data_IF_565485456614
#
_entry.id   IF_565485456614
#
_cell.length_a   1.000
_cell.length_b   1.000
_cell.length_c   1.000
_cell.angle_alpha   90.00
_cell.angle_beta   90.00
_cell.angle_gamma   90.00
#
_symmetry.space_group_name_H-M   'P 1'
#
loop_
_entity.id
_entity.type
_entity.pdbx_description
1 polymer ?
#
# COMPACT_ATOMS: atom_id res chain seq x y z
N UNK A 1 29.37 2.69 2.09
CA UNK A 1 28.75 2.15 3.29
C UNK A 1 27.77 2.16 3.38
N UNK A 2 26.80 1.15 3.19
CA UNK A 2 25.37 1.00 3.67
C UNK A 2 24.25 2.08 4.13
N UNK A 3 23.00 3.02 4.07
CA UNK A 3 22.73 2.92 4.70
C UNK A 3 21.81 2.72 5.34
N UNK A 4 21.70 2.50 7.10
CA UNK A 4 20.46 2.25 7.35
C UNK A 4 19.18 3.87 7.53
N UNK A 5 18.42 2.18 7.32
CA UNK A 5 17.19 3.08 7.44
C UNK A 5 15.66 2.78 8.01
N UNK A 6 14.74 3.40 8.37
CA UNK A 6 13.67 2.89 8.91
C UNK A 6 12.89 3.80 8.14
N UNK A 7 11.71 2.69 8.05
CA UNK A 7 10.32 3.16 7.07
C UNK A 7 9.13 3.69 8.59
N UNK A 8 8.08 4.76 8.50
CA UNK A 8 7.63 5.14 9.04
C UNK A 8 6.53 4.97 8.34
N UNK A 9 5.33 3.76 8.25
CA UNK A 9 4.01 3.76 7.75
C UNK A 9 2.51 3.31 9.13
N UNK A 10 1.70 2.59 8.32
CA UNK A 10 0.85 1.75 8.80
C UNK A 10 0.63 0.29 8.35
N UNK A 11 1.80 -0.14 8.30
CA UNK A 11 1.45 -1.70 7.69
C UNK A 11 0.78 -1.66 6.46
N UNK A 12 1.31 -1.44 5.66
CA UNK A 12 0.68 -1.18 3.96
C UNK A 12 1.09 -0.81 3.49
N UNK A 13 1.35 0.34 3.01
CA UNK A 13 2.55 1.43 2.34
C UNK A 13 4.01 0.68 2.84
N UNK A 14 4.51 0.96 3.87
CA UNK A 14 5.96 1.27 4.39
C UNK A 14 6.13 -0.70 4.09
N UNK A 15 5.48 -1.94 4.33
CA UNK A 15 6.17 -2.99 3.19
C UNK A 15 6.14 -3.09 2.17
N UNK A 16 5.21 -1.88 1.27
CA UNK A 16 5.11 -2.46 -0.51
C UNK A 16 6.35 -1.61 -0.58
N UNK A 17 6.32 -0.46 -0.19
CA UNK A 17 8.18 0.18 -0.17
C UNK A 17 9.11 -0.25 0.18
N UNK A 18 8.99 -1.02 0.90
CA UNK A 18 10.15 -2.29 1.44
C UNK A 18 10.11 -3.17 0.59
N UNK A 19 9.35 -3.84 -0.62
CA UNK A 19 9.55 -4.87 -0.93
C UNK A 19 10.06 -4.58 -2.44
N UNK A 20 9.52 -3.88 -3.30
CA UNK A 20 9.46 -2.47 -4.33
C UNK A 20 10.84 -2.13 -4.64
N UNK A 21 11.45 -1.36 -3.24
CA UNK A 21 13.02 -0.87 -3.57
C UNK A 21 13.44 -1.32 -2.32
N UNK A 22 13.39 -1.87 -1.31
CA UNK A 22 14.70 -1.91 -0.16
C UNK A 22 15.00 -3.17 0.33
N UNK A 23 13.97 -4.29 -0.27
CA UNK A 23 14.34 -5.47 -0.03
C UNK A 23 15.46 -6.08 -0.50
N UNK A 24 15.83 -5.99 -1.85
CA UNK A 24 17.08 -6.67 -2.53
C UNK A 24 18.57 -5.40 -2.60
N UNK A 25 17.87 -4.85 -2.29
CA UNK A 25 19.29 -3.62 -2.66
C UNK A 25 20.35 -3.40 -1.81
N UNK A 26 21.16 -3.45 -1.99
CA UNK A 26 22.28 -3.52 -1.31
C UNK A 26 23.12 -2.50 -0.85
N UNK A 27 22.82 -1.31 -1.12
CA UNK A 27 22.87 0.38 -0.95
C UNK A 27 22.21 0.60 0.64
N UNK A 28 21.16 -0.16 0.71
CA UNK A 28 20.14 -0.15 2.14
C UNK A 28 20.18 -1.29 3.11
N UNK A 29 20.43 -0.55 4.33
CA UNK A 29 19.74 -1.75 5.55
C UNK A 29 18.54 -1.07 6.26
N UNK A 30 17.37 -1.88 5.72
CA UNK A 30 16.40 -1.65 6.55
C UNK A 30 16.65 -1.98 8.18
N UNK A 31 16.44 -1.62 9.36
CA UNK A 31 16.80 -1.74 10.45
C UNK A 31 15.27 -2.10 11.33
N UNK A 32 14.26 -1.18 10.71
CA UNK A 32 13.25 -1.42 11.68
C UNK A 32 11.93 -0.85 10.85
N UNK A 33 10.99 -1.33 10.96
CA UNK A 33 9.34 -0.79 11.03
C UNK A 33 8.96 0.65 11.57
N UNK A 34 8.54 1.47 11.46
CA UNK A 34 7.66 2.14 12.92
C UNK A 34 6.36 2.49 12.42
N UNK A 35 4.97 2.01 13.51
CA UNK A 35 3.92 2.22 13.42
C UNK A 35 3.29 2.85 14.51
N UNK A 36 2.06 3.63 13.87
CA UNK A 36 1.54 4.73 15.28
C UNK A 36 0.65 3.49 16.08
N UNK A 37 -0.20 2.43 15.18
CA UNK A 37 -0.75 1.61 15.48
C UNK A 37 0.25 -0.25 15.34
N UNK A 38 0.33 -0.77 16.46
CA UNK A 38 0.57 -2.34 15.55
C UNK A 38 -0.51 -3.18 16.26
N UNK A 39 -1.94 -2.64 15.29
CA UNK A 39 -2.67 -3.88 15.25
C UNK A 39 -2.89 -5.39 15.27
N UNK A 40 -3.05 -6.64 16.01
CA UNK A 40 -2.60 -7.92 15.53
C UNK A 40 -1.40 -8.31 14.51
N UNK A 41 -0.38 -7.77 14.49
CA UNK A 41 0.25 -8.34 13.47
C UNK A 41 1.36 -9.12 14.53
N UNK A 42 1.85 -10.47 13.76
CA UNK A 42 2.45 -11.82 14.54
C UNK A 42 3.38 -11.31 15.44
N UNK A 43 3.81 -11.63 16.07
CA UNK A 43 5.44 -11.03 16.69
C UNK A 43 5.72 -9.61 16.49
N UNK A 44 5.08 -8.87 15.94
CA UNK A 44 5.20 -6.82 15.38
C UNK A 44 6.54 -7.37 14.83
N UNK A 45 6.50 -8.32 14.30
CA UNK A 45 7.66 -8.62 12.67
C UNK A 45 7.17 -8.62 11.29
N UNK A 46 7.93 -8.08 10.26
CA UNK A 46 8.44 -8.68 9.24
C UNK A 46 8.75 -9.57 8.45
N UNK A 47 7.87 -10.93 8.30
CA UNK A 47 8.54 -11.99 8.32
C UNK A 47 9.66 -12.64 7.35
N UNK A 48 11.01 -13.00 7.49
CA UNK A 48 11.99 -13.56 7.47
C UNK A 48 11.63 -14.59 5.50
N UNK A 49 10.44 -14.74 5.82
CA UNK A 49 9.91 -15.77 4.16
C UNK A 49 9.79 -14.36 3.54
N UNK A 50 9.28 -13.29 3.89
CA UNK A 50 8.94 -12.08 2.96
C UNK A 50 10.14 -11.29 2.63
N UNK A 51 10.61 -11.00 3.93
CA UNK A 51 11.94 -10.07 3.55
C UNK A 51 13.26 -10.44 2.72
N UNK A 52 13.03 -11.19 1.83
CA UNK A 52 14.12 -11.84 1.10
C UNK A 52 15.61 -11.95 1.80
N UNK A 53 16.60 -12.25 0.74
CA UNK A 53 17.95 -13.09 1.30
C UNK A 53 19.02 -11.78 2.29
N UNK A 54 18.33 -10.66 2.54
CA UNK A 54 19.42 -9.75 2.96
C UNK A 54 18.56 -9.66 4.37
N UNK A 55 17.87 -10.29 4.56
CA UNK A 55 16.96 -10.22 5.84
C UNK A 55 16.32 -11.22 6.42
N UNK A 56 17.51 -12.18 6.35
CA UNK A 56 16.98 -13.65 6.91
C UNK A 56 16.57 -13.96 8.64
N UNK A 57 16.73 -12.68 9.35
CA UNK A 57 15.75 -12.92 10.59
C UNK A 57 14.51 -12.19 10.45
N UNK A 58 14.57 -11.57 9.28
CA UNK A 58 13.09 -10.43 9.53
C UNK A 58 13.45 -8.96 9.99
N UNK A 59 12.66 -8.44 9.84
CA UNK A 59 12.63 -7.36 10.22
C UNK A 59 11.46 -6.53 11.27
N UNK A 60 12.06 -5.60 12.58
CA UNK A 60 11.36 -5.82 13.57
C UNK A 60 9.96 -4.39 13.52
N UNK A 61 8.92 -4.96 13.80
CA UNK A 61 8.23 -3.31 13.60
C UNK A 61 8.03 -2.82 15.25
N UNK A 62 8.22 -1.33 15.53
CA UNK A 62 8.42 -0.90 16.34
C UNK A 62 7.13 -0.03 16.88
N UNK A 63 6.87 0.46 17.52
CA UNK A 63 6.09 1.44 17.72
C UNK A 63 6.34 3.43 17.44
N UNK A 64 5.38 3.92 16.77
CA UNK A 64 6.36 5.20 16.40
C UNK A 64 6.69 5.71 17.28
N UNK A 65 6.32 5.82 18.49
CA UNK A 65 6.96 6.44 19.42
C UNK A 65 8.18 6.47 20.31
N UNK A 66 8.78 4.86 20.08
CA UNK A 66 10.72 4.68 19.85
C UNK A 66 11.16 5.25 18.80
N UNK A 67 10.94 6.45 18.04
CA UNK A 67 11.55 6.52 16.63
C UNK A 67 12.39 7.42 16.68
N UNK A 68 12.91 7.96 18.01
CA UNK A 68 13.91 8.52 18.68
C UNK A 68 15.08 8.03 18.60
N UNK A 69 14.42 7.42 19.87
CA UNK A 69 15.64 6.43 20.10
C UNK A 69 15.93 5.29 19.41
N UNK A 70 15.22 4.94 18.77
CA UNK A 70 15.41 3.75 17.28
C UNK A 70 17.26 4.89 15.98
N UNK A 71 16.66 5.88 15.84
CA UNK A 71 17.24 6.66 15.07
C UNK A 71 18.90 6.59 15.62
N UNK A 72 18.67 7.52 16.97
CA UNK A 72 20.04 6.99 17.73
C UNK A 72 20.66 5.86 18.50
N UNK A 73 19.86 4.66 18.35
CA UNK A 73 19.82 3.52 18.61
C UNK A 73 21.27 3.20 17.49
N UNK A 74 20.49 2.74 15.99
CA UNK A 74 20.91 2.57 15.24
C UNK A 74 21.94 3.29 14.01
N UNK A 75 21.95 4.56 14.47
CA UNK A 75 22.53 5.33 13.88
C UNK A 75 21.95 5.34 12.47
N UNK A 76 20.94 5.72 12.61
CA UNK A 76 20.07 5.37 11.14
C UNK A 76 20.41 6.95 9.91
N UNK A 77 20.56 6.86 8.82
CA UNK A 77 20.98 7.24 7.92
C UNK A 77 19.32 8.03 7.15
N UNK A 78 18.52 7.07 7.68
CA UNK A 78 17.43 7.55 6.51
C UNK A 78 16.27 7.29 6.97
N UNK A 79 15.35 8.43 6.94
CA UNK A 79 13.93 7.69 7.48
C UNK A 79 12.72 8.20 6.11
N UNK A 80 12.28 6.84 5.91
CA UNK A 80 11.39 7.12 5.04
C UNK A 80 9.76 7.16 5.14
N UNK A 81 9.31 8.22 4.86
CA UNK A 81 7.48 8.23 5.55
C UNK A 81 6.82 7.67 4.23
N UNK A 82 6.27 6.35 4.84
CA UNK A 82 5.26 5.42 4.08
C UNK A 82 3.75 5.12 4.65
N UNK A 83 3.85 6.52 5.05
CA UNK A 83 1.85 7.03 5.35
C UNK A 83 1.22 7.53 3.97
N UNK A 84 0.03 7.03 4.29
CA UNK A 84 -0.57 7.93 3.47
C UNK A 84 -2.07 8.71 4.71
N UNK A 85 -2.97 9.61 3.92
CA UNK A 85 -4.01 10.80 4.38
C UNK A 85 -3.78 11.49 5.54
N UNK A 86 -2.71 12.23 5.42
CA UNK A 86 -1.62 13.17 6.33
C UNK A 86 -1.86 13.90 5.97
N UNK A 87 -2.23 15.36 6.58
CA UNK A 87 -2.21 16.69 6.56
C UNK A 87 -0.59 16.93 6.25
N UNK A 88 -0.72 17.79 5.66
CA UNK A 88 0.84 18.13 4.99
C UNK A 88 1.36 18.75 6.24
N UNK A 89 0.95 19.44 7.12
CA UNK A 89 1.62 19.88 8.43
C UNK A 89 2.63 18.72 9.59
N UNK A 90 1.30 17.44 9.22
CA UNK A 90 1.84 16.52 10.04
C UNK A 90 3.06 16.02 9.36
N UNK A 91 3.30 15.65 8.24
CA UNK A 91 4.31 15.58 7.20
C UNK A 91 5.73 15.92 7.46
N UNK A 92 5.59 17.76 7.67
CA UNK A 92 6.45 18.65 7.97
C UNK A 92 6.98 18.24 9.14
N UNK A 93 5.95 18.31 10.35
CA UNK A 93 6.25 17.90 11.66
C UNK A 93 7.08 16.51 11.98
N UNK A 94 6.50 15.60 11.51
CA UNK A 94 7.69 14.20 11.34
C UNK A 94 9.12 14.70 10.73
N UNK A 95 8.98 15.40 9.44
CA UNK A 95 10.22 15.28 8.61
C UNK A 95 11.19 16.60 10.01
N UNK A 96 10.38 17.38 10.53
CA UNK A 96 11.02 18.19 11.47
C UNK A 96 12.06 17.41 12.28
N UNK A 97 11.03 16.52 13.04
CA UNK A 97 11.70 15.71 14.20
C UNK A 97 12.58 14.73 13.98
N UNK A 98 12.92 14.44 12.81
CA UNK A 98 13.81 13.60 12.02
C UNK A 98 14.73 14.26 11.52
N UNK A 99 14.66 15.40 11.24
CA UNK A 99 16.41 15.88 10.64
C UNK A 99 17.02 16.57 11.89
N UNK A 100 15.76 16.99 12.92
CA UNK A 100 16.61 17.29 14.30
C UNK A 100 17.63 16.24 14.97
N UNK A 101 17.25 15.41 14.64
CA UNK A 101 17.78 13.93 15.47
C UNK A 101 19.35 13.83 14.39
N UNK A 102 19.38 14.06 13.31
CA UNK A 102 20.51 14.19 12.71
C UNK A 102 20.07 13.51 11.02
N UNK A 103 18.95 12.16 11.17
CA UNK A 103 19.08 11.68 10.13
C UNK A 103 18.30 12.60 8.78
N UNK A 104 18.56 11.85 7.88
CA UNK A 104 17.39 12.35 6.58
C UNK A 104 16.11 11.89 6.29
N UNK A 105 14.90 12.79 5.57
CA UNK A 105 14.05 12.34 5.69
C UNK A 105 13.46 11.90 4.27
N UNK A 106 13.12 11.23 4.04
CA UNK A 106 12.70 10.82 2.50
C UNK A 106 10.92 10.69 1.92
N UNK A 107 10.80 10.98 1.07
CA UNK A 107 9.19 10.96 0.44
C UNK A 107 10.04 10.15 -1.04
N UNK A 108 9.34 9.01 -1.28
CA UNK A 108 9.51 8.09 -2.64
C UNK A 108 8.69 8.82 -3.35
N UNK A 109 9.25 9.01 -4.47
CA UNK A 109 8.38 9.05 -5.79
C UNK A 109 7.92 7.94 -6.41
N UNK A 110 6.84 8.07 -7.11
CA UNK A 110 5.97 6.73 -7.69
C UNK A 110 6.82 6.41 -8.34
N UNK A 111 7.12 6.40 -9.30
CA UNK A 111 8.21 5.55 -10.10
C UNK A 111 9.38 4.65 -9.03
N UNK A 112 9.31 4.75 -7.99
CA UNK A 112 10.64 4.03 -7.40
C UNK A 112 9.02 2.92 -6.44
N UNK A 113 8.35 3.59 -6.74
CA UNK A 113 7.02 2.54 -5.28
C UNK A 113 6.13 1.89 -6.78
N UNK A 114 6.11 1.68 -8.05
CA UNK A 114 5.20 1.34 -8.96
C UNK A 114 5.94 0.10 -9.63
N UNK A 115 4.89 -1.25 -9.61
CA UNK A 115 5.15 -2.12 -10.23
C UNK A 115 4.22 -2.23 -11.46
N UNK A 116 5.25 -2.60 -12.67
CA UNK A 116 4.90 -2.73 -13.90
C UNK A 116 4.12 -3.84 -14.61
N UNK A 117 2.44 -3.55 -14.17
CA UNK A 117 1.67 -4.87 -15.45
C UNK A 117 2.10 -4.78 -16.73
N UNK A 118 1.79 -6.03 -17.01
CA UNK A 118 1.61 -6.45 -18.58
C UNK A 118 -0.10 -6.60 -19.22
N UNK A 119 -0.94 -6.22 -18.27
CA UNK A 119 -2.13 -5.98 -18.48
C UNK A 119 -2.28 -4.36 -18.73
N UNK A 120 -3.95 -4.22 -19.58
CA UNK A 120 -4.32 -3.24 -19.38
C UNK A 120 -4.58 -2.45 -18.23
N UNK A 121 -4.45 -1.38 -17.25
CA UNK A 121 -4.59 -0.99 -16.31
C UNK A 121 -5.72 0.22 -15.51
N UNK A 122 -6.38 0.40 -14.64
CA UNK A 122 -6.87 1.28 -14.41
C UNK A 122 -7.13 1.83 -12.65
N UNK A 123 -6.79 2.38 -12.32
CA UNK A 123 -6.29 3.32 -11.14
C UNK A 123 -7.36 3.80 -10.74
N UNK A 124 -7.60 3.59 -9.65
CA UNK A 124 -9.00 4.26 -8.60
C UNK A 124 -8.17 4.92 -7.45
N UNK A 125 -7.79 6.17 -7.11
CA UNK A 125 -7.47 6.76 -6.21
C UNK A 125 -8.25 7.72 -5.84
N UNK A 126 -7.86 8.46 -4.60
CA UNK A 126 -8.64 9.81 -4.26
C UNK A 126 -7.94 10.83 -3.35
N UNK A 127 -8.25 12.06 -3.70
CA UNK A 127 -7.43 13.07 -2.57
C UNK A 127 -7.40 12.89 -1.19
N UNK A 128 -8.71 12.02 -0.86
CA UNK A 128 -8.64 12.00 0.81
C UNK A 128 -9.79 10.94 1.05
N UNK A 129 -9.59 9.97 2.05
CA UNK A 129 -10.16 9.22 2.50
C UNK A 129 -11.61 9.50 2.39
N UNK A 130 -12.88 8.24 1.90
CA UNK A 130 -14.12 8.74 1.80
C UNK A 130 -14.39 9.26 0.64
N UNK A 131 -13.95 10.19 -0.14
CA UNK A 131 -14.28 10.30 -1.43
C UNK A 131 -15.32 9.68 -2.71
N UNK A 132 -15.48 8.12 -2.22
CA UNK A 132 -16.17 7.49 -2.71
C UNK A 132 -15.31 6.79 -3.88
N UNK A 133 -14.00 6.44 -3.71
CA UNK A 133 -13.35 5.55 -4.52
C UNK A 133 -14.14 3.90 -4.91
N UNK A 134 -14.79 3.15 -3.78
CA UNK A 134 -15.70 2.37 -3.43
C UNK A 134 -16.80 1.56 -5.00
N UNK A 135 -17.87 3.11 -4.57
CA UNK A 135 -18.61 3.78 -5.73
C UNK A 135 -18.00 3.44 -7.01
N UNK A 136 -17.13 4.30 -7.61
CA UNK A 136 -16.45 4.63 -8.57
C UNK A 136 -15.61 3.28 -9.14
N UNK A 137 -14.98 2.45 -8.67
CA UNK A 137 -14.49 1.20 -8.88
C UNK A 137 -15.50 0.22 -9.05
N UNK A 138 -16.97 0.27 -8.55
CA UNK A 138 -17.73 -0.58 -8.87
C UNK A 138 -18.54 -0.35 -9.93
N UNK A 139 -18.62 0.94 -10.28
CA UNK A 139 -19.04 1.17 -11.94
C UNK A 139 -18.27 1.23 -12.90
N UNK A 140 -16.67 1.25 -12.51
CA UNK A 140 -15.96 0.86 -13.78
C UNK A 140 -16.15 -0.58 -14.11
N UNK A 141 -16.26 -1.56 -12.91
CA UNK A 141 -15.81 -2.86 -12.95
C UNK A 141 -17.44 -3.18 -13.50
N UNK A 142 -18.20 -2.76 -13.74
CA UNK A 142 -19.55 -3.18 -14.47
C UNK A 142 -19.56 -2.23 -15.88
N UNK A 143 -18.85 -1.28 -15.96
CA UNK A 143 -18.76 -0.80 -17.60
C UNK A 143 -18.21 -1.84 -18.38
N UNK A 144 -16.81 -2.48 -17.90
CA UNK A 144 -16.02 -3.50 -18.07
C UNK A 144 -16.44 -4.45 -18.79
N UNK A 145 -17.05 -5.00 -17.61
CA UNK A 145 -17.57 -6.32 -17.30
C UNK A 145 -19.39 -6.64 -18.30
N UNK A 146 -19.70 -5.56 -18.64
CA UNK A 146 -20.61 -5.16 -19.70
C UNK A 146 -20.08 -5.18 -21.42
N UNK A 147 -18.79 -4.88 -21.39
CA UNK A 147 -17.96 -5.31 -22.13
C UNK A 147 -17.81 -6.64 -22.67
N UNK A 148 -17.82 -7.64 -21.86
CA UNK A 148 -17.50 -9.02 -22.16
C UNK A 148 -16.13 -9.10 -21.26
N UNK A 149 -15.47 -8.24 -21.12
CA UNK A 149 -13.92 -8.50 -20.24
C UNK A 149 -13.92 -8.89 -18.79
N UNK A 150 -12.81 -10.25 -18.77
CA UNK A 150 -12.56 -10.20 -17.73
C UNK A 150 -12.04 -9.60 -16.46
N UNK A 151 -12.51 -8.94 -15.48
CA UNK A 151 -12.01 -7.93 -14.59
C UNK A 151 -11.44 -8.63 -13.37
N UNK A 152 -10.50 -8.14 -13.04
CA UNK A 152 -9.50 -8.32 -11.35
C UNK A 152 -9.31 -7.17 -10.75
N UNK A 153 -9.72 -7.14 -9.82
CA UNK A 153 -9.66 -5.96 -8.50
C UNK A 153 -8.29 -6.29 -7.52
N UNK A 154 -7.73 -5.26 -8.00
CA UNK A 154 -6.19 -5.64 -6.55
C UNK A 154 -6.58 -4.42 -5.41
N UNK A 155 -6.80 -5.02 -4.15
CA UNK A 155 -7.00 -3.84 -3.01
C UNK A 155 -5.93 -4.26 -1.92
N UNK A 156 -6.11 -2.50 -1.29
CA UNK A 156 -5.26 -3.30 0.03
C UNK A 156 -5.55 -4.37 0.93
N UNK A 157 -4.63 -4.83 1.86
CA UNK A 157 -4.88 -5.67 2.84
C UNK A 157 -5.08 -5.10 3.68
N UNK A 158 -5.82 -5.38 4.68
CA UNK A 158 -5.70 -5.12 6.53
C UNK A 158 -4.83 -6.32 6.80
N UNK A 159 -3.55 -6.25 7.11
CA UNK A 159 -2.52 -6.83 7.22
C UNK A 159 -2.47 -7.22 8.69
N UNK A 160 -3.75 -7.68 8.99
CA UNK A 160 -4.02 -8.38 10.59
C UNK A 160 -3.26 -9.79 10.63
N UNK A 161 -2.32 -10.33 11.57
CA UNK A 161 -2.30 -11.30 11.75
C UNK A 161 -0.94 -12.23 10.89
N UNK A 162 -0.71 -13.36 10.56
CA UNK A 162 0.06 -13.79 10.07
C UNK A 162 0.63 -13.28 8.31
N UNK A 163 1.15 -12.66 8.33
CA UNK A 163 1.62 -11.94 6.71
C UNK A 163 2.13 -12.96 5.80
N UNK A 164 2.53 -13.88 6.45
CA UNK A 164 3.19 -14.90 5.38
C UNK A 164 1.77 -15.60 4.53
N UNK A 165 0.42 -16.03 5.47
CA UNK A 165 -0.51 -16.52 5.05
C UNK A 165 -1.03 -15.49 3.77
N UNK A 166 -1.24 -14.03 3.97
CA UNK A 166 -1.62 -13.07 3.37
C UNK A 166 -0.36 -12.73 2.43
N UNK A 167 0.10 -13.12 1.68
CA UNK A 167 1.04 -12.89 0.97
C UNK A 167 0.37 -13.23 -0.37
N UNK A 168 -0.42 -13.92 -0.97
CA UNK A 168 -1.72 -14.11 -1.89
C UNK A 168 -2.52 -14.34 -1.54
N UNK A 169 -3.93 -13.49 -1.88
CA UNK A 169 -5.12 -14.05 -1.55
C UNK A 169 -5.86 -13.50 -2.82
N UNK A 170 -6.83 -14.55 -3.13
CA UNK A 170 -7.50 -14.61 -3.97
C UNK A 170 -9.04 -14.84 -3.85
N UNK A 171 -10.02 -13.86 -4.06
CA UNK A 171 -11.36 -13.89 -3.56
C UNK A 171 -12.89 -13.50 -4.84
N UNK A 172 -13.17 -15.27 -5.24
CA UNK A 172 -13.72 -15.05 -6.12
C UNK A 172 -15.45 -15.73 -5.72
N UNK A 173 -15.52 -16.10 -4.40
CA UNK A 173 -16.44 -16.47 -3.56
C UNK A 173 -16.83 -16.14 -2.78
N UNK A 174 -18.02 -16.41 -1.84
CA UNK A 174 -18.32 -15.64 -0.25
C UNK A 174 -17.44 -16.99 0.61
N UNK A 175 -17.42 -17.61 0.00
CA UNK A 175 -16.96 -18.77 0.78
C UNK A 175 -15.09 -18.37 1.15
N UNK A 176 -14.75 -17.63 0.25
CA UNK A 176 -12.96 -17.34 0.13
C UNK A 176 -12.97 -16.25 1.42
N UNK A 177 -13.86 -15.72 1.74
CA UNK A 177 -13.92 -14.95 2.90
C UNK A 177 -13.80 -15.77 4.30
N UNK A 178 -14.63 -16.72 4.49
CA UNK A 178 -14.26 -17.23 5.68
C UNK A 178 -13.06 -18.23 5.39
N UNK A 179 -12.53 -18.43 4.16
CA UNK A 179 -11.29 -19.48 4.19
C UNK A 179 -10.63 -18.47 4.80
N UNK A 180 -10.17 -17.26 4.45
CA UNK A 180 -9.00 -16.87 4.49
C UNK A 180 -9.23 -15.74 5.91
N UNK A 181 -10.15 -16.09 6.53
CA UNK A 181 -10.51 -15.61 8.00
C UNK A 181 -10.59 -14.04 7.60
N UNK A 182 -11.15 -13.55 6.85
CA UNK A 182 -10.99 -11.81 6.80
C UNK A 182 -11.70 -11.33 7.95
N UNK A 183 -11.75 -10.28 8.52
CA UNK A 183 -12.09 -9.20 9.46
C UNK A 183 -13.44 -8.69 8.83
N UNK A 184 -14.62 -8.42 9.65
CA UNK A 184 -15.36 -7.81 9.73
C UNK A 184 -15.10 -6.83 8.38
N UNK A 185 -14.33 -5.88 8.60
CA UNK A 185 -13.99 -4.55 7.72
C UNK A 185 -13.30 -5.02 6.30
N UNK A 186 -12.82 -5.96 6.73
CA UNK A 186 -12.46 -6.51 5.00
C UNK A 186 -13.60 -7.12 4.39
N UNK A 187 -14.78 -8.15 4.97
CA UNK A 187 -15.53 -8.30 4.63
C UNK A 187 -16.97 -7.54 4.54
N UNK A 188 -17.06 -6.20 4.35
CA UNK A 188 -17.56 -4.99 3.96
C UNK A 188 -16.98 -4.33 2.98
N UNK A 189 -15.48 -4.69 2.50
CA UNK A 189 -14.65 -4.36 1.26
C UNK A 189 -15.28 -4.70 0.30
N UNK A 190 -14.84 -6.64 0.59
CA UNK A 190 -14.64 -7.57 0.00
C UNK A 190 -15.98 -8.37 -1.19
N UNK A 191 -17.04 -8.04 -0.35
CA UNK A 191 -18.20 -8.91 -0.27
C UNK A 191 -19.14 -8.18 -1.39
N UNK A 192 -19.27 -7.17 -1.52
CA UNK A 192 -19.90 -6.41 -2.99
C UNK A 192 -19.22 -6.48 -4.02
N UNK A 193 -17.93 -6.51 -4.08
CA UNK A 193 -17.42 -7.07 -5.49
C UNK A 193 -17.65 -8.29 -6.12
N UNK A 194 -17.68 -9.36 -4.72
CA UNK A 194 -17.45 -10.92 -5.21
C UNK A 194 -19.15 -11.04 -5.78
N UNK A 195 -20.26 -10.28 -5.16
CA UNK A 195 -21.38 -10.16 -5.38
C UNK A 195 -21.39 -9.95 -6.67
N UNK A 196 -21.02 -8.60 -7.32
CA UNK A 196 -20.91 -8.11 -9.07
C UNK A 196 -20.55 -9.43 -9.30
N UNK A 197 -19.94 -10.79 -9.20
CA UNK A 197 -18.76 -11.55 -9.90
C UNK A 197 -17.71 -11.22 -10.46
N UNK A 198 -17.19 -10.07 -9.39
CA UNK A 198 -15.57 -9.56 -9.80
C UNK A 198 -14.62 -10.71 -8.81
N UNK A 199 -13.87 -10.62 -9.47
CA UNK A 199 -12.57 -11.22 -8.58
C UNK A 199 -11.73 -10.20 -8.18
N UNK A 200 -11.72 -10.44 -6.49
CA UNK A 200 -10.57 -9.27 -5.88
C UNK A 200 -9.59 -10.37 -5.46
N UNK A 201 -8.21 -9.78 -5.60
CA UNK A 201 -6.77 -10.10 -4.98
C UNK A 201 -6.57 -9.19 -3.88
N UNK A 202 -5.61 -9.62 -2.64
CA UNK A 202 -5.67 -8.89 -1.61
C UNK A 202 -4.16 -9.60 -1.08
N UNK A 203 -3.32 -8.50 -0.32
CA UNK A 203 -2.22 -9.34 0.25
C UNK A 203 -1.11 -8.14 0.51
N UNK A 204 -0.16 -8.97 0.96
CA UNK A 204 1.34 -7.91 1.30
C UNK A 204 2.52 -7.83 0.63
N UNK A 205 2.75 -9.08 -0.78
CA UNK A 205 3.15 -8.89 -1.70
C UNK A 205 2.90 -8.58 -2.87
N UNK A 206 2.55 -7.58 -3.15
CA UNK A 206 1.94 -7.05 -4.42
C UNK A 206 2.35 -7.37 -5.83
N UNK A 207 3.86 -7.36 -6.00
CA UNK A 207 4.49 -8.45 -7.00
C UNK A 207 3.93 -9.55 -7.14
N UNK A 208 3.39 -10.79 -6.01
CA UNK A 208 3.38 -12.02 -6.91
C UNK A 208 1.38 -11.76 -6.92
N UNK A 209 1.17 -10.40 -6.41
CA UNK A 209 -0.45 -10.48 -6.66
C UNK A 209 -0.76 -9.94 -7.68
N UNK A 210 -0.24 -9.13 -8.49
CA UNK A 210 -0.04 -9.07 -10.13
C UNK A 210 0.06 -9.95 -10.92
N UNK A 211 1.24 -10.85 -10.75
CA UNK A 211 1.73 -11.44 -11.32
C UNK A 211 0.54 -13.52 -11.52
N UNK A 212 -0.36 -12.86 -10.06
CA UNK A 212 -1.30 -14.21 -10.09
C UNK A 212 -2.69 -13.40 -10.95
N UNK A 213 -2.69 -12.16 -10.92
CA UNK A 213 -3.97 -11.34 -11.26
C UNK A 213 -3.99 -11.62 -12.80
N UNK A 214 -2.65 -11.55 -13.28
CA UNK A 214 -2.22 -11.26 -14.96
C UNK A 214 -2.36 -12.81 -15.37
N UNK A 215 -2.66 -13.83 -14.84
CA UNK A 215 -3.00 -14.92 -15.17
C UNK A 215 -4.61 -15.29 -16.06
N UNK A 216 -5.86 -13.99 -15.47
CA UNK A 216 -6.92 -15.04 -15.35
C UNK A 216 -7.65 -12.85 -16.06
N UNK A 217 -7.40 -11.80 -15.34
CA UNK A 217 -7.43 -10.91 -15.85
C UNK A 217 -7.29 -10.21 -17.63
N UNK A 218 -8.50 -9.70 -18.24
CA UNK A 218 -8.01 -9.09 -19.50
C UNK A 218 -7.83 -7.29 -19.15
N UNK A 219 -8.33 -7.05 -17.89
CA UNK A 219 -8.18 -5.89 -17.23
C UNK A 219 -8.12 -5.95 -16.00
N UNK A 220 -7.02 -5.37 -15.28
CA UNK A 220 -6.52 -5.37 -13.69
C UNK A 220 -7.29 -3.39 -13.43
N UNK A 221 -7.78 -3.47 -12.24
CA UNK A 221 -8.32 -2.35 -11.55
C UNK A 221 -7.65 -2.83 -10.67
N UNK A 222 -6.35 -1.40 -9.95
CA UNK A 222 -6.30 -0.78 -8.78
C UNK A 222 -7.11 -0.43 -8.24
N UNK A 223 -7.65 -0.49 -6.94
CA UNK A 223 -8.61 0.11 -6.09
C UNK A 223 -8.02 0.43 -4.93
N UNK A 224 -7.13 1.79 -4.96
CA UNK A 224 -6.48 1.62 -4.00
C UNK A 224 -6.95 2.23 -2.52
N UNK A 225 -5.87 1.79 -1.60
CA UNK A 225 -6.23 2.13 0.09
C UNK A 225 -5.87 3.27 0.25
N UNK A 226 -7.22 4.38 0.94
CA UNK A 226 -7.14 5.66 1.85
C UNK A 226 -6.86 6.63 0.82
N UNK A 227 -5.85 7.53 0.64
CA UNK A 227 -5.73 8.26 -0.68
C UNK A 227 -4.14 8.06 -1.33
N UNK A 228 -3.52 6.83 -0.88
CA UNK A 228 -2.60 6.34 -1.35
C UNK A 228 -2.11 6.47 -2.96
N UNK A 229 -0.83 6.44 -3.39
CA UNK A 229 -0.74 6.63 -5.05
C UNK A 229 -0.98 5.27 -5.67
N UNK A 230 -0.94 5.15 -6.87
CA UNK A 230 -1.08 3.84 -7.67
C UNK A 230 0.03 2.63 -7.08
N UNK A 231 -0.30 1.61 -6.74
CA UNK A 231 1.02 0.63 -6.54
C UNK A 231 1.21 -0.15 -8.21
N UNK A 232 0.81 0.30 -8.92
CA UNK A 232 0.66 -0.36 -10.24
C UNK A 232 0.89 0.58 -11.88
N UNK A 233 1.55 0.51 -12.81
CA UNK A 233 1.56 1.06 -13.64
C UNK A 233 1.58 0.28 -14.78
N UNK A 234 0.83 0.32 -15.52
CA UNK A 234 0.98 0.48 -17.14
C UNK A 234 1.18 0.80 -18.96
N UNK A 235 1.64 0.39 -19.41
CA UNK A 235 1.89 1.12 -20.67
C UNK A 235 0.59 1.55 -21.28
N UNK A 236 -0.65 0.91 -21.49
CA UNK A 236 -1.92 0.97 -21.14
C UNK A 236 -2.42 1.31 -20.21
N UNK A 237 -2.61 2.61 -19.69
CA UNK A 237 -3.52 2.74 -17.89
C UNK A 237 -4.78 4.13 -18.50
N UNK A 238 -5.24 4.01 -17.70
CA UNK A 238 -6.02 5.00 -17.54
C UNK A 238 -5.94 5.54 -15.88
N UNK A 239 -6.31 6.53 -15.40
CA UNK A 239 -6.10 7.22 -14.08
C UNK A 239 -7.47 7.70 -13.78
N UNK A 240 -7.96 7.33 -12.59
CA UNK A 240 -9.09 7.81 -12.26
C UNK A 240 -8.97 8.42 -10.57
N UNK A 241 -8.91 9.74 -10.42
CA UNK A 241 -8.33 10.72 -9.11
C UNK A 241 -9.99 10.85 -8.15
N UNK A 242 -10.55 10.42 -7.28
CA UNK A 242 -12.07 11.28 -7.17
C UNK A 242 -11.63 12.51 -5.57
N UNK A 243 -11.88 13.05 -5.90
CA UNK A 243 -12.29 14.81 -5.65
C UNK A 243 -13.47 14.91 -4.89
N UNK A 244 -13.43 15.61 -3.43
CA UNK A 244 -14.54 15.28 -2.59
C UNK A 244 -15.03 17.03 -2.45
N UNK A 245 -16.35 17.62 -3.56
CA UNK A 245 -16.59 18.39 -3.55
C UNK A 245 -17.44 19.20 -2.35
N UNK A 246 -17.61 18.52 -1.26
CA UNK A 246 -17.68 18.94 -0.05
C UNK A 246 -16.32 19.05 0.90
N UNK A 247 -15.52 18.71 0.47
CA UNK A 247 -14.05 19.46 1.45
C UNK A 247 -12.74 20.05 0.55
N UNK A 248 -13.41 21.22 -0.39
CA UNK A 248 -12.45 22.04 -0.82
C UNK A 248 -10.81 22.44 0.10
N UNK A 249 -10.25 22.20 -0.87
CA UNK A 249 -8.63 22.15 -0.30
C UNK A 249 -8.22 21.15 0.05
N UNK A 250 -8.51 19.84 0.22
CA UNK A 250 -8.09 18.64 0.96
C UNK A 250 -7.44 17.89 -0.38
N UNK A 251 -7.80 18.57 -1.74
CA UNK A 251 -6.91 17.92 -3.11
C UNK A 251 -5.38 18.80 -3.12
N UNK A 252 -5.07 19.61 -2.29
CA UNK A 252 -4.05 20.33 -2.61
C UNK A 252 -3.15 20.73 -0.96
N UNK A 253 -3.90 20.17 0.22
CA UNK A 253 -3.41 20.12 1.55
C UNK A 253 -3.09 18.73 2.26
N UNK A 254 -3.53 17.45 1.34
CA UNK A 254 -3.23 16.00 1.97
C UNK A 254 -1.98 15.30 1.11
N UNK A 255 -1.34 14.63 2.09
CA UNK A 255 -0.53 13.98 1.33
C UNK A 255 -0.45 12.05 1.50
N UNK A 256 -0.93 11.58 0.00
CA UNK A 256 -0.23 11.80 -0.75
C UNK A 256 -1.02 12.66 -1.98
N UNK A 257 -2.43 12.90 -0.94
CA UNK A 257 -3.94 13.62 -2.20
C UNK A 257 -3.44 14.02 -3.41
N UNK A 258 -2.53 15.35 -2.86
CA UNK A 258 -2.49 16.44 -3.90
C UNK A 258 -1.31 15.60 -5.22
N UNK A 259 -0.36 14.68 -4.15
CA UNK A 259 0.42 14.12 -5.76
C UNK A 259 -0.90 13.38 -6.66
N UNK A 260 -1.76 12.41 -5.82
CA UNK A 260 -2.57 11.50 -7.13
C UNK A 260 -3.01 12.79 -7.82
N UNK A 261 -3.64 14.24 -7.44
CA UNK A 261 -3.87 15.49 -8.98
C UNK A 261 -2.86 15.22 -9.75
N UNK A 262 -1.98 15.30 -9.02
CA UNK A 262 -0.62 15.96 -10.45
C UNK A 262 -0.53 14.64 -11.53
N UNK A 263 -0.81 13.19 -10.61
CA UNK A 263 -0.71 12.51 -11.85
C UNK A 263 -1.52 11.90 -12.71
N UNK A 264 -2.98 12.49 -12.65
CA UNK A 264 -3.93 12.32 -13.37
C UNK A 264 -4.11 13.13 -14.26
#
# INVERSE_FOLDING_TARGET
MKRKVIIMGAAGRDFHNFNVFFRDNKDYEVVAFTATQIPGIDDKKYPAALAGKLYPKGIEIKPESELKKLIQKHNVDLVVLAYSDLPYEVVMHKAALVNAIGADFMLMGAENTTIKTTKPLITVCATRTGCGKSQTTRAVVNALKARGLKVVSIRHPMPYGDLVKQKVQRFAELADLKKHKCTIEEMEEYEPHIQMGSVIYSGVDYEAIVREAEKEADVIIWDGGNNDIPFYSSDEMIRIVVVDPHRPGDEISYYPGETNVYMA
#
